data_IF_822149554446
#
_entry.id   IF_822149554446
#
_cell.length_a   1.000
_cell.length_b   1.000
_cell.length_c   1.000
_cell.angle_alpha   90.00
_cell.angle_beta   90.00
_cell.angle_gamma   90.00
#
_symmetry.space_group_name_H-M   'P 1'
#
loop_
_entity.id
_entity.type
_entity.pdbx_description
1 polymer ?
#
# COMPACT_ATOMS: atom_id res chain seq x y z
N UNK A 1 -10.11 -12.07 -20.10
CA UNK A 1 -9.34 -11.53 -19.03
C UNK A 1 -9.16 -13.06 -18.02
N UNK A 2 -9.95 -13.10 -17.19
CA UNK A 2 -9.90 -14.08 -16.26
C UNK A 2 -9.08 -15.84 -16.58
N UNK A 3 -10.05 -16.26 -17.61
CA UNK A 3 -9.53 -17.35 -17.50
C UNK A 3 -7.63 -17.46 -18.61
N UNK A 4 -7.33 -16.34 -19.06
CA UNK A 4 -5.79 -15.67 -19.19
C UNK A 4 -4.59 -16.09 -18.23
N UNK A 5 -5.06 -15.79 -17.06
CA UNK A 5 -4.19 -15.83 -15.51
C UNK A 5 -4.23 -17.29 -15.17
N UNK A 6 -5.31 -18.11 -15.46
CA UNK A 6 -5.23 -19.23 -15.18
C UNK A 6 -4.54 -20.28 -15.63
N UNK A 7 -4.17 -19.66 -17.39
CA UNK A 7 -3.94 -20.70 -17.84
C UNK A 7 -2.27 -20.54 -18.95
N UNK A 8 -2.02 -19.72 -18.22
CA UNK A 8 -0.15 -19.07 -18.47
C UNK A 8 0.61 -20.20 -17.53
N UNK A 9 1.53 -20.60 -18.18
CA UNK A 9 2.90 -21.27 -17.20
C UNK A 9 3.56 -20.84 -16.55
N UNK A 10 3.23 -19.82 -15.80
CA UNK A 10 3.87 -18.99 -14.47
C UNK A 10 3.06 -18.94 -13.20
N UNK A 11 3.96 -18.51 -12.11
CA UNK A 11 2.77 -18.18 -11.07
C UNK A 11 2.58 -17.13 -11.42
N UNK A 12 1.16 -16.30 -11.69
CA UNK A 12 0.36 -15.62 -12.13
C UNK A 12 -0.35 -15.25 -10.94
N UNK A 13 -0.87 -14.08 -10.31
CA UNK A 13 -1.77 -13.26 -9.50
C UNK A 13 -2.31 -12.02 -10.05
N UNK A 14 -3.63 -12.36 -10.59
CA UNK A 14 -4.23 -11.18 -10.71
C UNK A 14 -5.07 -10.16 -9.91
N UNK A 15 -5.18 -9.11 -9.88
CA UNK A 15 -5.78 -7.96 -9.09
C UNK A 15 -6.27 -6.92 -10.39
N UNK A 16 -7.28 -6.29 -9.84
CA UNK A 16 -8.36 -5.06 -10.41
C UNK A 16 -8.02 -4.00 -10.20
N UNK A 17 -8.50 -2.96 -11.31
CA UNK A 17 -8.44 -1.43 -11.07
C UNK A 17 -9.60 -1.28 -10.54
N UNK A 18 -8.85 0.08 -9.32
CA UNK A 18 -10.23 0.33 -8.52
C UNK A 18 -11.12 1.41 -9.78
N UNK A 19 -12.24 1.78 -9.19
CA UNK A 19 -13.22 2.27 -8.95
C UNK A 19 -14.41 2.53 -7.80
N UNK A 20 -13.70 4.31 -7.16
CA UNK A 20 -14.59 4.11 -5.74
C UNK A 20 -15.89 5.00 -6.42
N UNK A 21 -16.96 4.02 -5.44
CA UNK A 21 -18.46 4.60 -5.42
C UNK A 21 -18.99 5.79 -4.30
N UNK A 22 -19.09 7.06 -4.99
CA UNK A 22 -19.30 8.00 -4.00
C UNK A 22 -19.85 8.78 -4.43
N UNK A 23 -20.84 9.42 -4.08
CA UNK A 23 -21.92 10.50 -4.68
C UNK A 23 -20.83 11.86 -4.49
N UNK A 24 -19.79 12.26 -3.56
CA UNK A 24 -19.38 13.58 -3.63
C UNK A 24 -18.16 13.63 -4.53
N UNK A 25 -18.27 14.29 -5.10
CA UNK A 25 -17.96 15.14 -6.45
C UNK A 25 -16.07 15.66 -6.26
N UNK A 26 -16.20 16.26 -5.19
CA UNK A 26 -14.82 16.46 -4.63
C UNK A 26 -14.32 15.68 -4.14
N UNK A 27 -14.71 14.89 -3.20
CA UNK A 27 -13.90 13.17 -2.38
C UNK A 27 -13.56 12.17 -4.02
N UNK A 28 -14.43 12.21 -4.84
CA UNK A 28 -14.26 11.15 -6.07
C UNK A 28 -13.01 12.10 -6.63
N UNK A 29 -12.59 13.35 -6.90
CA UNK A 29 -11.67 14.07 -7.45
C UNK A 29 -10.39 13.74 -6.93
N UNK A 30 -10.00 13.51 -5.66
CA UNK A 30 -9.35 13.09 -4.83
C UNK A 30 -8.62 11.49 -4.94
N UNK A 31 -9.76 10.86 -4.87
CA UNK A 31 -10.09 9.36 -5.07
C UNK A 31 -9.44 8.90 -6.23
N UNK A 32 -9.37 9.81 -7.34
CA UNK A 32 -8.66 9.47 -8.17
C UNK A 32 -7.27 9.02 -8.32
N UNK A 33 -6.70 9.89 -6.99
CA UNK A 33 -4.98 9.05 -6.92
C UNK A 33 -5.25 7.34 -6.81
N UNK A 34 -5.88 7.30 -5.37
CA UNK A 34 -5.75 5.82 -5.64
C UNK A 34 -6.26 4.96 -6.80
N UNK A 35 -7.38 5.29 -7.30
CA UNK A 35 -8.04 4.40 -8.68
C UNK A 35 -6.93 4.49 -10.28
N UNK A 36 -5.84 5.77 -9.91
CA UNK A 36 -4.83 5.29 -10.71
C UNK A 36 -4.00 4.66 -10.14
N UNK A 37 -3.67 4.96 -9.19
CA UNK A 37 -2.35 3.67 -8.25
C UNK A 37 -2.61 2.45 -8.33
N UNK A 38 -3.56 1.65 -8.48
CA UNK A 38 -4.27 0.71 -8.83
C UNK A 38 -4.30 -0.31 -9.77
N UNK A 39 -3.87 0.84 -10.98
CA UNK A 39 -4.37 0.50 -12.32
C UNK A 39 -2.45 0.35 -12.75
N UNK A 40 -1.85 0.52 -12.00
CA UNK A 40 -0.06 0.33 -12.44
C UNK A 40 -0.23 -1.14 -11.44
N UNK A 41 0.94 -1.70 -12.48
CA UNK A 41 1.39 -3.13 -11.75
C UNK A 41 2.88 -2.64 -11.57
N UNK A 42 3.01 -1.97 -10.46
CA UNK A 42 4.77 -1.84 -9.63
C UNK A 42 4.39 -2.73 -8.23
N UNK A 43 5.54 -2.67 -7.22
CA UNK A 43 5.61 -3.12 -5.92
C UNK A 43 4.66 -2.04 -5.58
N UNK A 44 3.78 -2.75 -4.27
CA UNK A 44 3.18 -1.99 -3.40
C UNK A 44 2.05 -1.34 -3.62
N UNK A 45 1.34 -1.51 -5.28
CA UNK A 45 0.52 -0.75 -5.27
C UNK A 45 -0.47 -1.92 -6.05
N UNK A 46 -0.59 -3.29 -5.08
CA UNK A 46 -1.41 -4.04 -5.04
C UNK A 46 -2.02 -4.19 -3.72
N UNK A 47 -3.07 -4.06 -3.25
CA UNK A 47 -4.16 -4.01 -2.02
C UNK A 47 -5.33 -5.05 -1.71
N UNK A 48 -5.68 -5.82 -0.73
CA UNK A 48 -6.51 -6.54 -1.03
C UNK A 48 -7.81 -5.94 -1.35
N UNK A 49 -8.23 -4.79 -0.86
CA UNK A 49 -9.46 -4.20 -1.59
C UNK A 49 -9.35 -4.24 -3.10
N UNK A 50 -8.50 -4.72 -4.06
CA UNK A 50 -8.75 -4.96 -5.30
C UNK A 50 -8.60 -5.95 -5.46
N UNK A 51 -8.96 -6.79 -5.05
CA UNK A 51 -9.41 -8.55 -5.45
C UNK A 51 -8.42 -9.16 -5.43
N UNK A 52 -8.67 -10.47 -5.24
CA UNK A 52 -7.17 -11.17 -5.59
C UNK A 52 -7.22 -12.78 -6.17
N UNK A 53 -7.30 -12.81 -7.90
CA UNK A 53 -7.24 -13.76 -8.92
C UNK A 53 -6.02 -14.49 -8.71
N UNK A 54 -5.97 -15.41 -8.24
CA UNK A 54 -4.89 -16.71 -8.22
C UNK A 54 -5.60 -17.88 -8.21
N UNK A 55 -4.51 -19.00 -8.50
CA UNK A 55 -4.78 -20.39 -8.71
C UNK A 55 -4.73 -20.93 -7.18
N UNK A 56 -5.61 -21.78 -6.18
CA UNK A 56 -5.27 -22.58 -5.35
C UNK A 56 -4.17 -22.77 -4.73
N UNK A 57 -3.69 -23.53 -6.20
CA UNK A 57 -2.30 -24.21 -5.62
C UNK A 57 -1.21 -23.44 -5.67
N UNK A 58 -1.22 -22.22 -6.05
CA UNK A 58 -0.35 -20.99 -6.39
C UNK A 58 -0.39 -20.31 -4.90
N UNK A 59 -1.66 -19.92 -4.49
CA UNK A 59 -1.78 -19.28 -3.11
C UNK A 59 -1.43 -20.38 -2.23
N UNK A 60 -1.37 -21.22 -2.02
CA UNK A 60 -1.11 -22.07 -1.01
C UNK A 60 0.94 -22.27 -1.12
N UNK A 61 1.31 -22.43 -2.43
CA UNK A 61 2.87 -23.03 -2.53
C UNK A 61 3.31 -21.11 -2.26
N UNK A 62 2.27 -20.01 -1.81
CA UNK A 62 2.75 -19.00 -1.74
C UNK A 62 3.00 -18.61 -0.30
N UNK A 63 2.27 -19.63 0.58
CA UNK A 63 2.21 -19.86 1.76
C UNK A 63 0.76 -19.62 2.37
N UNK A 64 -0.08 -19.03 1.77
CA UNK A 64 -1.56 -18.30 1.74
C UNK A 64 -1.22 -17.13 2.69
N UNK A 65 -2.83 -16.63 3.11
CA UNK A 65 -2.66 -15.45 4.33
C UNK A 65 -2.06 -16.11 5.56
N UNK A 66 -1.36 -14.96 6.26
CA UNK A 66 -0.81 -15.31 7.89
C UNK A 66 -1.77 -14.79 8.64
N UNK A 67 -2.81 -16.02 8.94
CA UNK A 67 -3.89 -15.71 10.09
C UNK A 67 -3.40 -14.37 11.26
N UNK A 68 -2.03 -15.13 11.80
CA UNK A 68 -2.14 -14.46 12.93
C UNK A 68 -1.90 -12.85 13.21
N UNK A 69 -1.22 -12.12 11.54
CA UNK A 69 -1.49 -10.84 11.29
C UNK A 69 -2.85 -10.20 11.09
N UNK A 70 -2.77 -9.04 12.31
CA UNK A 70 -3.93 -8.47 12.63
C UNK A 70 -4.51 -7.81 11.35
N UNK A 71 -3.70 -7.09 10.52
CA UNK A 71 -3.54 -6.24 9.50
C UNK A 71 -2.26 -6.71 8.61
N UNK A 72 -2.35 -5.92 7.06
CA UNK A 72 -1.78 -6.22 5.82
C UNK A 72 -1.29 -7.69 5.91
N UNK A 73 -2.49 -8.83 6.01
CA UNK A 73 -1.91 -9.96 5.80
C UNK A 73 -2.18 -10.27 4.08
N UNK A 74 -2.68 -9.57 3.69
CA UNK A 74 -2.04 -8.86 2.05
C UNK A 74 -1.35 -8.29 1.79
N UNK A 75 -0.38 -7.32 2.30
CA UNK A 75 0.82 -7.06 1.81
C UNK A 75 1.67 -8.01 2.44
N UNK A 76 1.67 -8.78 3.45
CA UNK A 76 2.53 -9.62 3.64
C UNK A 76 2.87 -10.85 2.26
N UNK A 77 1.50 -11.18 2.22
CA UNK A 77 1.08 -11.95 0.84
C UNK A 77 1.89 -11.69 -0.50
N UNK A 78 1.88 -10.40 -0.78
CA UNK A 78 2.12 -9.84 -1.68
C UNK A 78 3.68 -9.99 -2.05
N UNK A 79 4.19 -9.48 -1.08
CA UNK A 79 6.16 -9.53 -0.80
C UNK A 79 6.32 -10.88 -0.73
N UNK A 80 5.54 -12.08 -0.38
CA UNK A 80 6.05 -13.32 -0.49
C UNK A 80 6.37 -13.57 -1.78
N UNK A 81 4.97 -13.67 -2.59
CA UNK A 81 4.39 -13.80 -3.78
C UNK A 81 5.08 -13.28 -5.07
N UNK A 82 5.37 -11.99 -4.90
CA UNK A 82 6.51 -11.28 -5.72
C UNK A 82 8.44 -12.29 -5.76
N UNK A 83 8.35 -13.06 -4.58
CA UNK A 83 9.65 -13.60 -5.04
C UNK A 83 9.25 -15.00 -5.69
N UNK A 84 8.37 -15.55 -6.21
CA UNK A 84 7.91 -16.65 -6.85
C UNK A 84 7.10 -16.66 -7.89
N UNK A 85 6.31 -15.15 -7.88
CA UNK A 85 5.37 -14.99 -9.29
C UNK A 85 5.55 -13.37 -9.61
N UNK A 86 4.43 -13.14 -10.40
CA UNK A 86 4.66 -11.62 -10.65
C UNK A 86 2.74 -11.60 -10.84
N UNK A 87 2.87 -10.30 -10.52
CA UNK A 87 1.05 -9.67 -10.82
C UNK A 87 0.74 -9.34 -11.59
N UNK A 88 -0.32 -9.01 -12.08
CA UNK A 88 -0.93 -8.35 -13.16
C UNK A 88 -2.23 -7.74 -13.39
N UNK A 89 -2.30 -6.81 -13.46
CA UNK A 89 -3.46 -5.36 -13.83
C UNK A 89 -4.68 -6.37 -14.69
N UNK A 90 -5.56 -6.43 -13.91
CA UNK A 90 -7.18 -7.06 -14.83
C UNK A 90 -7.97 -5.73 -15.34
N UNK A 91 -8.23 -5.97 -16.30
CA UNK A 91 -8.58 -4.94 -17.45
C UNK A 91 -10.30 -4.28 -16.85
N UNK A 92 -10.75 -5.89 -16.08
CA UNK A 92 -12.22 -5.24 -15.18
C UNK A 92 -12.00 -4.35 -14.24
N UNK A 93 -13.25 -3.20 -14.52
CA UNK A 93 -12.80 -2.18 -12.83
C UNK A 93 -13.78 -2.80 -11.90
N UNK A 94 -13.27 -3.08 -10.52
CA UNK A 94 -13.97 -3.45 -9.06
C UNK A 94 -14.57 -2.29 -8.70
N UNK A 95 -15.54 -2.41 -8.23
CA UNK A 95 -15.91 -0.87 -7.57
C UNK A 95 -16.53 -1.23 -6.26
N UNK A 96 -15.78 0.13 -4.86
CA UNK A 96 -15.29 -0.01 -3.77
C UNK A 96 -16.05 1.16 -3.64
N UNK A 97 -16.44 0.49 -2.44
CA UNK A 97 -17.28 1.79 -1.13
C UNK A 97 -16.10 2.71 -0.90
N UNK A 98 -16.34 3.94 -0.87
CA UNK A 98 -15.44 5.19 -0.69
C UNK A 98 -15.94 5.27 1.02
N UNK A 99 -16.64 4.72 1.61
CA UNK A 99 -17.43 4.64 2.84
C UNK A 99 -16.42 5.15 4.13
N UNK A 100 -15.19 4.58 3.81
CA UNK A 100 -13.74 5.02 5.72
C UNK A 100 -13.49 6.45 4.67
N UNK A 101 -13.16 6.68 3.58
CA UNK A 101 -12.81 8.23 3.27
C UNK A 101 -13.84 9.14 3.53
N UNK A 102 -15.23 8.68 3.52
CA UNK A 102 -16.36 9.77 3.74
C UNK A 102 -16.11 10.02 5.28
N UNK A 103 -16.57 8.31 5.59
CA UNK A 103 -16.65 8.89 7.54
C UNK A 103 -15.12 9.21 8.26
N UNK A 104 -14.01 8.99 8.34
CA UNK A 104 -13.14 9.03 8.51
C UNK A 104 -11.74 10.53 8.20
N UNK A 105 -12.19 11.14 6.96
CA UNK A 105 -11.73 11.88 6.38
C UNK A 105 -10.56 11.42 5.34
N UNK A 106 -9.95 11.67 4.25
CA UNK A 106 -9.14 11.45 3.33
C UNK A 106 -7.99 11.53 3.86
N UNK A 107 -7.56 13.06 4.75
CA UNK A 107 -6.23 13.13 4.78
C UNK A 107 -5.90 12.28 6.52
N UNK A 108 -6.67 12.07 7.08
CA UNK A 108 -7.01 11.37 8.33
C UNK A 108 -6.39 10.17 7.63
N UNK A 109 -7.23 9.23 7.07
CA UNK A 109 -7.39 8.36 6.25
C UNK A 109 -5.94 7.83 5.32
N UNK A 110 -5.14 8.71 4.86
CA UNK A 110 -4.41 8.73 4.10
C UNK A 110 -3.11 8.66 5.10
N UNK A 111 -2.98 9.29 5.90
CA UNK A 111 -1.78 9.36 6.57
C UNK A 111 -2.04 8.23 7.41
N UNK A 112 -2.90 7.83 7.93
CA UNK A 112 -2.89 6.51 9.11
C UNK A 112 -2.51 5.32 8.21
N UNK A 113 -3.08 5.21 7.23
CA UNK A 113 -2.63 4.08 5.80
C UNK A 113 -0.93 4.26 6.02
N UNK A 114 -0.44 5.43 5.63
CA UNK A 114 0.86 5.49 5.53
C UNK A 114 1.82 5.01 6.76
N UNK A 115 0.92 5.42 7.81
CA UNK A 115 1.78 5.02 9.24
C UNK A 115 2.12 3.75 9.65
N UNK A 116 0.64 2.96 9.43
CA UNK A 116 0.54 1.48 9.11
C UNK A 116 1.57 0.93 8.32
N UNK A 117 1.41 1.58 6.90
CA UNK A 117 2.69 0.84 6.06
C UNK A 117 4.18 0.99 6.70
N UNK A 118 4.34 1.97 6.88
CA UNK A 118 5.98 2.51 7.77
C UNK A 118 6.09 1.58 8.33
N UNK A 119 5.55 1.01 9.69
CA UNK A 119 5.64 0.76 10.41
C UNK A 119 5.66 -1.03 10.10
N UNK A 120 4.64 -1.49 9.29
CA UNK A 120 4.87 -2.55 8.31
C UNK A 120 6.53 -3.03 7.77
N UNK A 121 6.70 -2.12 6.92
CA UNK A 121 8.11 -1.97 6.56
C UNK A 121 9.45 -2.05 7.69
N UNK A 122 9.12 -1.62 8.71
CA UNK A 122 9.72 -1.43 10.02
C UNK A 122 9.68 -3.01 10.76
N UNK A 123 8.98 -3.53 10.53
CA UNK A 123 8.48 -4.92 11.31
C UNK A 123 8.41 -4.43 12.90
N UNK A 124 7.73 -3.32 13.17
CA UNK A 124 6.92 -3.31 14.52
C UNK A 124 6.28 -3.47 15.18
N UNK A 125 5.55 -5.19 15.27
CA UNK A 125 5.02 -5.95 15.48
C UNK A 125 4.15 -4.97 16.71
N UNK A 126 4.52 -4.35 17.63
CA UNK A 126 4.12 -4.21 18.61
C UNK A 126 2.92 -2.78 18.30
N UNK A 127 3.14 -2.53 17.36
CA UNK A 127 2.43 -0.64 16.55
C UNK A 127 1.08 -2.01 16.54
N UNK A 128 1.29 -2.65 15.88
CA UNK A 128 -0.11 -3.45 15.33
C UNK A 128 -0.95 -4.17 15.99
N UNK A 129 -0.60 -4.57 17.29
CA UNK A 129 -1.07 -5.12 18.46
C UNK A 129 -2.23 -3.97 19.24
N UNK A 130 -0.78 -2.47 19.65
CA UNK A 130 -1.74 -1.47 20.12
C UNK A 130 -2.48 -0.59 18.96
N UNK A 131 -2.19 -0.91 17.69
CA UNK A 131 -2.91 -0.20 17.16
C UNK A 131 -4.51 -0.98 16.36
N UNK A 132 -4.79 -1.94 16.80
CA UNK A 132 -5.96 -2.46 17.02
C UNK A 132 -7.27 -2.64 18.03
N UNK A 133 -6.65 -2.08 19.37
CA UNK A 133 -7.08 -2.03 20.20
C UNK A 133 -7.44 0.16 20.61
N UNK A 134 -7.02 0.48 19.60
CA UNK A 134 -7.22 2.21 19.17
C UNK A 134 -8.62 1.91 18.15
N UNK A 135 -8.33 1.12 17.15
CA UNK A 135 -9.73 0.60 16.28
C UNK A 135 -10.99 0.36 16.86
N UNK A 136 -10.68 -1.12 17.97
CA UNK A 136 -11.76 -1.27 18.09
C UNK A 136 -12.40 0.06 19.70
N UNK A 137 -11.60 0.76 20.35
CA UNK A 137 -11.92 2.11 21.16
C UNK A 137 -12.87 2.97 20.73
N UNK A 138 -12.68 3.01 19.87
CA UNK A 138 -13.39 3.99 18.86
C UNK A 138 -14.05 4.08 17.94
N UNK A 139 -15.92 3.44 18.95
CA UNK A 139 -16.75 3.02 18.36
C UNK A 139 -17.49 4.06 17.92
N UNK A 140 -16.78 5.39 17.65
CA UNK A 140 -17.34 6.46 16.93
C UNK A 140 -17.36 6.92 15.81
N UNK A 141 -18.22 7.05 14.73
CA UNK A 141 -18.21 7.24 13.03
C UNK A 141 -17.71 8.93 12.98
N UNK A 142 -16.46 9.56 13.95
CA UNK A 142 -16.01 10.41 13.68
C UNK A 142 -14.37 10.57 13.74
N UNK A 143 -14.08 11.22 12.56
CA UNK A 143 -12.74 11.59 12.08
C UNK A 143 -11.72 10.34 12.68
N UNK A 144 -11.05 9.67 11.85
CA UNK A 144 -10.10 9.14 12.56
C UNK A 144 -9.47 9.52 13.34
N UNK A 145 -8.87 9.57 14.53
CA UNK A 145 -7.50 9.56 15.43
C UNK A 145 -5.88 9.87 14.70
N UNK A 146 -5.74 10.10 14.08
CA UNK A 146 -4.41 10.28 13.06
C UNK A 146 -3.28 10.55 13.91
N UNK A 147 -3.52 11.59 15.00
CA UNK A 147 -2.39 11.84 16.00
C UNK A 147 -1.96 10.86 17.24
N UNK A 148 -2.95 9.78 17.58
CA UNK A 148 -3.10 8.79 18.75
C UNK A 148 -1.87 8.01 17.82
N UNK A 149 -2.09 7.36 16.28
CA UNK A 149 -1.23 6.72 15.50
C UNK A 149 -0.02 7.06 15.41
N UNK A 150 -0.04 8.42 15.11
CA UNK A 150 1.36 9.04 15.20
C UNK A 150 2.23 9.20 16.64
N UNK A 151 1.48 9.22 17.27
CA UNK A 151 2.04 9.48 18.87
C UNK A 151 2.51 7.58 19.07
N UNK A 152 1.44 6.86 18.99
CA UNK A 152 2.43 5.22 18.70
C UNK A 152 3.33 5.00 18.07
N UNK A 153 3.52 5.30 17.15
CA UNK A 153 4.88 5.39 15.69
C UNK A 153 5.63 5.85 16.20
N UNK A 154 5.89 7.48 16.94
CA UNK A 154 7.03 7.47 17.33
C UNK A 154 7.46 7.18 18.53
N UNK A 155 6.54 6.65 19.12
CA UNK A 155 7.11 6.11 20.62
C UNK A 155 7.90 4.87 20.05
N UNK A 156 7.28 4.18 19.77
CA UNK A 156 8.22 2.68 18.74
C UNK A 156 9.57 2.82 18.18
N UNK A 157 9.23 4.02 17.18
CA UNK A 157 10.76 3.98 16.64
C UNK A 157 11.75 4.69 17.65
N UNK A 158 11.13 5.38 18.15
CA UNK A 158 12.09 5.98 19.63
C UNK A 158 12.74 5.11 20.52
N UNK A 159 11.82 3.84 20.60
CA UNK A 159 12.41 2.98 21.88
C UNK A 159 13.49 2.57 21.96
N UNK A 160 14.11 2.36 22.47
CA UNK A 160 15.48 1.68 23.02
C UNK A 160 16.55 2.11 22.46
N UNK A 161 17.94 1.30 22.25
CA UNK A 161 19.18 2.03 22.22
C UNK A 161 19.15 2.87 20.93
N UNK A 162 19.84 3.98 20.86
CA UNK A 162 20.49 4.58 19.83
C UNK A 162 20.68 4.39 18.27
N UNK A 163 21.50 3.27 18.33
CA UNK A 163 21.88 2.12 17.11
C UNK A 163 20.63 1.88 16.50
N UNK A 164 19.49 1.46 17.24
CA UNK A 164 18.59 1.01 16.81
C UNK A 164 17.68 1.77 16.37
N UNK A 165 17.61 3.05 17.10
CA UNK A 165 16.15 4.21 16.51
C UNK A 165 17.45 4.93 15.10
N UNK A 166 18.19 4.92 14.95
CA UNK A 166 19.53 5.39 13.54
C UNK A 166 18.92 3.99 13.01
N UNK A 167 18.91 2.67 12.83
CA UNK A 167 18.48 1.94 11.85
C UNK A 167 17.25 2.00 11.61
N UNK A 168 16.17 2.25 12.06
CA UNK A 168 14.89 2.54 11.65
C UNK A 168 14.58 3.67 11.67
N UNK A 169 15.62 4.72 11.51
CA UNK A 169 15.45 5.85 10.63
C UNK A 169 15.70 5.86 9.36
N UNK A 170 16.89 4.95 8.75
CA UNK A 170 17.47 4.44 7.54
C UNK A 170 16.65 4.13 6.86
N UNK A 171 15.86 2.85 7.52
CA UNK A 171 15.23 1.98 7.22
C UNK A 171 13.58 2.85 6.51
N UNK A 172 13.44 4.20 7.61
CA UNK A 172 12.57 4.68 6.97
C UNK A 172 12.59 5.87 5.84
N UNK A 173 13.68 6.30 5.73
CA UNK A 173 14.61 6.63 4.21
C UNK A 173 14.55 6.02 3.25
N UNK A 174 14.88 4.67 3.95
CA UNK A 174 15.07 3.68 2.39
C UNK A 174 13.05 3.13 1.87
N UNK A 175 12.49 3.28 2.80
CA UNK A 175 11.24 3.10 2.53
C UNK A 175 10.30 4.13 2.33
N UNK A 176 10.87 5.50 2.36
CA UNK A 176 10.17 6.84 1.57
C UNK A 176 10.46 6.82 0.28
N UNK A 177 12.11 6.88 0.11
CA UNK A 177 13.03 6.95 -1.50
C UNK A 177 12.06 5.84 -2.73
N UNK A 178 11.87 4.71 -2.06
CA UNK A 178 11.73 3.45 -2.74
C UNK A 178 9.79 3.97 -3.19
N UNK A 179 9.51 5.03 -2.43
CA UNK A 179 8.05 5.53 -2.77
C UNK A 179 8.00 6.58 -3.70
N UNK A 180 8.57 7.26 -3.61
CA UNK A 180 9.10 8.59 -4.57
C UNK A 180 8.29 8.55 -5.49
N UNK A 181 8.15 7.46 -6.53
CA UNK A 181 7.39 7.75 -8.04
C UNK A 181 6.00 7.88 -7.37
N UNK A 182 5.72 7.58 -6.15
CA UNK A 182 4.02 8.31 -5.89
C UNK A 182 3.99 9.94 -5.73
N UNK A 183 4.93 10.70 -5.59
CA UNK A 183 4.72 11.75 -6.29
C UNK A 183 4.57 12.23 -8.02
N UNK A 184 5.66 11.52 -8.76
CA UNK A 184 5.44 11.87 -9.86
C UNK A 184 4.58 11.31 -10.43
N UNK A 185 3.16 10.53 -10.09
CA UNK A 185 2.10 9.93 -10.21
C UNK A 185 1.54 10.97 -9.72
N UNK A 186 1.03 11.43 -8.62
CA UNK A 186 0.31 12.59 -8.15
C UNK A 186 0.40 13.59 -9.07
N UNK A 187 1.51 14.49 -9.20
CA UNK A 187 2.14 15.50 -10.48
C UNK A 187 1.08 14.75 -11.99
N UNK A 188 1.83 14.05 -12.21
CA UNK A 188 1.10 13.26 -13.50
C UNK A 188 -0.72 13.22 -13.77
N UNK A 189 -1.13 13.18 -12.28
CA UNK A 189 -2.73 13.19 -12.66
C UNK A 189 -2.96 14.69 -12.26
N UNK A 190 -2.59 15.87 -11.75
CA UNK A 190 -2.78 16.62 -11.60
C UNK A 190 -2.35 17.37 -13.03
N UNK A 191 -1.97 17.20 -13.68
CA UNK A 191 -1.48 17.40 -14.97
C UNK A 191 -2.01 16.76 -16.50
N UNK A 192 -2.67 15.36 -16.42
CA UNK A 192 -3.02 14.75 -17.09
C UNK A 192 -1.82 13.99 -18.20
N UNK A 193 -0.86 13.93 -17.53
CA UNK A 193 0.31 13.23 -18.32
C UNK A 193 0.72 12.18 -17.47
N UNK A 194 0.28 10.87 -16.41
CA UNK A 194 0.66 10.47 -16.00
C UNK A 194 1.87 9.22 -16.59
N UNK A 195 1.86 8.97 -17.61
CA UNK A 195 2.81 8.27 -18.25
C UNK A 195 4.08 9.13 -18.48
N UNK A 196 4.07 10.14 -18.97
CA UNK A 196 5.30 10.93 -18.93
C UNK A 196 6.00 10.75 -17.40
N UNK A 197 5.21 11.69 -16.61
CA UNK A 197 5.90 11.87 -15.00
C UNK A 197 6.53 10.78 -14.85
N UNK A 198 5.79 9.61 -14.43
CA UNK A 198 6.50 8.10 -14.38
C UNK A 198 7.27 7.71 -15.08
N UNK A 199 7.65 8.10 -16.39
CA UNK A 199 8.74 7.68 -17.31
C UNK A 199 9.86 8.63 -16.93
N UNK A 200 9.38 9.81 -16.75
CA UNK A 200 10.81 10.59 -16.47
C UNK A 200 11.05 10.19 -14.88
N UNK A 201 10.75 9.87 -14.27
CA UNK A 201 11.00 9.28 -13.20
C UNK A 201 11.64 8.08 -12.84
N UNK A 202 11.11 7.10 -14.11
CA UNK A 202 12.01 5.70 -14.07
C UNK A 202 13.30 5.66 -14.53
N UNK A 203 13.20 6.77 -15.34
CA UNK A 203 14.36 7.01 -16.79
C UNK A 203 15.42 7.92 -15.55
N UNK A 204 15.41 9.10 -14.92
CA UNK A 204 16.30 10.34 -14.35
C UNK A 204 16.52 9.96 -12.95
N UNK A 205 14.90 9.59 -12.16
CA UNK A 205 15.03 9.99 -10.59
C UNK A 205 15.57 8.32 -9.87
N UNK A 206 15.33 7.43 -10.94
CA UNK A 206 14.85 6.02 -9.88
C UNK A 206 16.57 5.28 -9.66
N UNK A 207 17.03 5.96 -11.00
CA UNK A 207 19.16 5.51 -10.91
C UNK A 207 19.85 6.34 -9.90
N UNK A 208 19.45 7.57 -9.52
CA UNK A 208 19.55 8.31 -8.26
C UNK A 208 19.44 8.50 -6.76
N UNK A 209 18.19 7.22 -7.14
CA UNK A 209 17.63 6.99 -5.68
C UNK A 209 17.75 5.81 -5.25
N UNK A 210 18.07 4.47 -6.29
CA UNK A 210 18.16 3.19 -5.81
C UNK A 210 19.82 3.39 -6.29
N UNK A 211 20.66 4.17 -5.91
CA UNK A 211 21.95 3.92 -5.52
C UNK A 211 22.38 3.11 -4.46
N UNK A 212 23.04 2.16 -4.67
CA UNK A 212 22.98 1.50 -3.48
C UNK A 212 24.18 2.19 -2.90
N UNK A 213 23.94 2.72 -1.36
CA UNK A 213 24.36 2.74 -0.36
C UNK A 213 24.39 1.44 0.57
N UNK A 214 25.25 0.73 -0.16
CA UNK A 214 25.54 -0.38 0.78
C UNK A 214 24.35 -1.45 1.17
N UNK A 215 24.02 -2.68 0.79
CA UNK A 215 23.34 -3.94 0.59
C UNK A 215 25.01 -4.11 2.17
#
# INVERSE_FOLDING_TARGET
AVCQVASESGKVAGHFKLSFDTADLALKKHLRYFEEKSSLNRPGTWNGDQGLLISARTFWEAGGFWEELPFLEDQDFAKRFHKIGQFITCDSLLITSARRFELEGLAERATVNAIIMAMFHLRLNDFFAQADEIYRSDHRPKSLDQLTFLELAKRLIFKGKVTLIFQRLYQLGQYATKNMWQLALARGIKKGTIDHHLKVYDRRLKSLIDHPVGY
#
